data_IF_932908698198
#
_entry.id   IF_932908698198
#
_cell.length_a   1.000
_cell.length_b   1.000
_cell.length_c   1.000
_cell.angle_alpha   90.00
_cell.angle_beta   90.00
_cell.angle_gamma   90.00
#
_symmetry.space_group_name_H-M   'P 1'
#
loop_
_entity.id
_entity.type
_entity.pdbx_description
1 polymer ?
#
# COMPACT_ATOMS: atom_id res chain seq x y z
N UNK A 1 3.63 -17.29 -14.48
CA UNK A 1 2.52 -16.30 -14.64
C UNK A 1 2.47 -14.68 -14.84
N UNK A 2 3.78 -14.39 -14.23
CA UNK A 2 4.89 -12.67 -14.26
C UNK A 2 4.14 -11.82 -15.52
N UNK A 3 4.73 -12.63 -16.82
CA UNK A 3 4.42 -12.58 -17.75
C UNK A 3 2.97 -12.16 -18.49
N UNK A 4 2.16 -12.97 -18.24
CA UNK A 4 0.88 -12.60 -18.69
C UNK A 4 0.29 -11.73 -17.69
N UNK A 5 0.77 -11.16 -16.59
CA UNK A 5 0.08 -10.28 -15.81
C UNK A 5 0.62 -8.85 -16.42
N UNK A 6 2.08 -8.89 -16.97
CA UNK A 6 2.85 -7.53 -17.63
C UNK A 6 1.41 -7.07 -18.75
N UNK A 7 1.51 -8.16 -19.92
CA UNK A 7 0.71 -7.60 -20.93
C UNK A 7 -0.28 -7.43 -20.53
N UNK A 8 -1.10 -8.10 -19.94
CA UNK A 8 -2.94 -7.59 -19.74
C UNK A 8 -2.41 -6.01 -19.19
N UNK A 9 -1.48 -5.76 -18.14
CA UNK A 9 -0.89 -4.35 -17.44
C UNK A 9 -1.26 -3.53 -19.06
N UNK A 10 -0.06 -4.00 -19.90
CA UNK A 10 -0.06 -2.89 -21.19
C UNK A 10 -1.43 -2.80 -21.98
N UNK A 11 -1.99 -3.76 -21.79
CA UNK A 11 -3.49 -3.60 -22.57
C UNK A 11 -4.59 -3.00 -22.29
N UNK A 12 -4.68 -3.11 -20.70
CA UNK A 12 -4.97 -2.34 -19.60
C UNK A 12 -4.69 -0.81 -20.07
N UNK A 13 -3.87 -0.26 -20.17
CA UNK A 13 -3.15 1.14 -20.59
C UNK A 13 -3.59 1.06 -21.80
N UNK A 14 -3.70 0.01 -23.11
CA UNK A 14 -4.18 0.49 -23.93
C UNK A 14 -5.66 1.03 -24.53
N UNK A 15 -6.41 0.38 -23.59
CA UNK A 15 -7.63 0.80 -23.50
C UNK A 15 -8.09 1.83 -22.79
N UNK A 16 -7.05 2.08 -21.64
CA UNK A 16 -7.43 3.36 -21.19
C UNK A 16 -6.83 4.66 -21.61
N UNK A 17 -6.03 4.33 -22.81
CA UNK A 17 -5.52 5.37 -23.77
C UNK A 17 -6.53 5.59 -24.38
N UNK A 18 -7.31 4.49 -24.85
CA UNK A 18 -8.35 4.78 -26.23
C UNK A 18 -9.71 5.32 -25.90
N UNK A 19 -10.05 5.30 -24.49
CA UNK A 19 -11.48 6.23 -23.95
C UNK A 19 -10.92 6.94 -23.47
N UNK A 20 -9.64 7.25 -22.88
CA UNK A 20 -9.87 8.87 -22.71
C UNK A 20 -9.81 9.77 -24.31
N UNK A 21 -9.63 8.82 -25.68
CA UNK A 21 -9.57 9.60 -26.94
C UNK A 21 -10.72 9.84 -27.35
N UNK A 22 -11.73 8.99 -27.32
CA UNK A 22 -12.88 8.58 -27.70
C UNK A 22 -14.07 9.15 -26.84
N UNK A 23 -13.94 9.17 -25.35
CA UNK A 23 -14.80 9.64 -24.89
C UNK A 23 -16.20 8.70 -24.89
N UNK A 24 -16.21 7.73 -25.57
CA UNK A 24 -17.21 6.49 -25.79
C UNK A 24 -17.50 6.11 -24.55
N UNK A 25 -18.54 5.75 -23.59
CA UNK A 25 -19.43 4.98 -22.64
C UNK A 25 -19.07 3.69 -22.79
N UNK A 26 -18.58 2.69 -24.29
CA UNK A 26 -18.21 1.71 -24.17
C UNK A 26 -17.16 1.32 -24.39
N UNK A 27 -16.02 2.29 -24.43
CA UNK A 27 -14.76 2.12 -23.93
C UNK A 27 -14.37 1.81 -22.82
N UNK A 28 -14.95 2.86 -22.31
CA UNK A 28 -15.18 2.84 -20.57
C UNK A 28 -15.29 1.45 -20.39
N UNK A 29 -16.15 0.90 -20.56
CA UNK A 29 -16.53 0.11 -19.74
C UNK A 29 -15.39 -1.18 -20.22
N UNK A 30 -14.78 -1.33 -21.30
CA UNK A 30 -13.94 -2.12 -22.19
C UNK A 30 -12.76 -2.01 -20.70
N UNK A 31 -12.26 -0.66 -20.93
CA UNK A 31 -11.72 -0.56 -19.72
C UNK A 31 -11.86 -1.03 -18.37
N UNK A 32 -12.64 -0.90 -17.82
CA UNK A 32 -13.51 -1.36 -16.45
C UNK A 32 -13.16 -3.00 -16.36
N UNK A 33 -13.82 -3.36 -17.14
CA UNK A 33 -13.49 -4.94 -17.63
C UNK A 33 -11.80 -5.25 -17.22
N UNK A 34 -11.13 -4.97 -18.26
CA UNK A 34 -9.14 -5.08 -18.30
C UNK A 34 -8.97 -4.56 -16.92
N UNK A 35 -9.38 -4.15 -16.77
CA UNK A 35 -8.74 -3.48 -14.98
C UNK A 35 -8.69 -4.35 -14.00
N UNK A 36 -10.85 -4.57 -14.05
CA UNK A 36 -11.31 -5.53 -12.94
C UNK A 36 -10.43 -7.07 -12.82
N UNK A 37 -10.07 -7.34 -14.47
CA UNK A 37 -9.19 -8.76 -14.66
C UNK A 37 -7.94 -8.48 -14.26
N UNK A 38 -7.20 -7.94 -14.64
CA UNK A 38 -5.77 -7.50 -14.48
C UNK A 38 -5.61 -7.66 -12.77
N UNK A 39 -6.35 -6.93 -12.11
CA UNK A 39 -6.91 -7.05 -10.43
C UNK A 39 -6.90 -8.46 -9.76
N UNK A 40 -7.41 -9.38 -10.48
CA UNK A 40 -8.19 -10.64 -10.17
C UNK A 40 -6.60 -11.74 -10.34
N UNK A 41 -5.82 -10.88 -11.80
CA UNK A 41 -4.87 -11.72 -11.84
C UNK A 41 -4.12 -11.70 -10.69
N UNK A 42 -3.41 -10.07 -10.51
CA UNK A 42 -2.50 -10.23 -9.32
C UNK A 42 -2.70 -11.05 -8.31
N UNK A 43 -3.98 -10.77 -7.74
CA UNK A 43 -4.86 -11.38 -6.78
C UNK A 43 -4.81 -13.08 -6.59
N UNK A 44 -5.15 -13.55 -7.82
CA UNK A 44 -5.03 -14.69 -7.50
C UNK A 44 -3.18 -15.43 -7.13
N UNK A 45 -2.23 -14.60 -8.41
CA UNK A 45 -1.00 -15.27 -8.48
C UNK A 45 -0.46 -14.86 -6.66
N UNK A 46 -0.42 -13.57 -6.07
CA UNK A 46 -0.33 -13.28 -4.58
C UNK A 46 -0.41 -14.26 -4.00
N UNK A 47 -2.02 -14.86 -4.01
CA UNK A 47 -2.61 -15.65 -3.10
C UNK A 47 -1.76 -17.45 -3.61
N UNK A 48 -1.37 -17.33 -4.56
CA UNK A 48 -0.57 -18.50 -5.13
C UNK A 48 0.52 -18.87 -4.42
N UNK A 49 1.10 -17.49 -4.61
CA UNK A 49 2.48 -17.48 -3.63
C UNK A 49 2.84 -17.26 -2.51
N UNK A 50 1.63 -16.78 -1.71
CA UNK A 50 1.43 -17.00 -0.40
C UNK A 50 1.20 -18.97 0.38
N UNK A 51 0.46 -19.12 -0.76
CA UNK A 51 -0.15 -20.31 -0.32
C UNK A 51 1.32 -21.30 -0.69
N UNK A 52 1.85 -21.48 -1.80
CA UNK A 52 3.31 -21.87 -2.03
C UNK A 52 4.39 -22.13 -0.74
N UNK A 53 4.48 -20.65 -0.35
CA UNK A 53 5.35 -20.19 0.94
C UNK A 53 4.82 -21.07 2.17
N UNK A 54 4.00 -20.96 2.19
CA UNK A 54 2.82 -21.15 3.17
C UNK A 54 3.24 -23.18 3.27
N UNK A 55 2.76 -23.65 2.64
CA UNK A 55 3.23 -25.28 2.14
C UNK A 55 4.81 -25.38 2.34
N UNK A 56 5.87 -25.01 2.24
CA UNK A 56 6.90 -24.67 1.98
C UNK A 56 7.42 -24.20 3.40
N UNK A 57 6.72 -24.11 4.76
CA UNK A 57 6.98 -23.82 5.61
C UNK A 57 6.38 -25.08 6.90
N UNK A 58 5.71 -26.06 6.36
CA UNK A 58 4.83 -26.97 6.78
C UNK A 58 6.44 -27.26 8.14
N UNK A 59 5.67 -27.41 8.98
CA UNK A 59 7.13 -27.87 10.27
C UNK A 59 8.00 -26.44 10.71
N UNK A 60 8.36 -26.00 9.84
CA UNK A 60 8.75 -25.03 10.36
C UNK A 60 8.31 -23.16 10.46
N UNK A 61 8.37 -23.19 12.00
CA UNK A 61 7.62 -22.12 12.39
C UNK A 61 8.47 -20.54 12.03
N UNK A 62 9.26 -20.61 12.69
CA UNK A 62 10.52 -19.29 11.98
C UNK A 62 10.37 -18.87 10.63
N UNK A 63 10.35 -19.91 9.24
CA UNK A 63 9.92 -19.39 8.35
C UNK A 63 8.83 -18.77 8.28
N UNK A 64 7.82 -19.44 8.64
CA UNK A 64 6.60 -18.65 8.62
C UNK A 64 6.14 -17.41 9.48
N UNK A 65 7.32 -17.23 10.38
CA UNK A 65 7.03 -15.82 10.76
C UNK A 65 7.61 -14.85 9.58
N UNK A 66 9.18 -15.35 9.60
CA UNK A 66 9.82 -14.57 8.33
C UNK A 66 8.95 -13.95 7.36
N UNK A 67 8.11 -15.00 6.71
CA UNK A 67 6.79 -14.60 5.43
C UNK A 67 5.89 -13.24 6.24
N UNK A 68 5.24 -13.68 7.18
CA UNK A 68 4.40 -12.74 7.68
C UNK A 68 5.45 -11.35 8.24
N UNK A 69 6.61 -11.22 8.52
CA UNK A 69 7.18 -10.26 8.45
C UNK A 69 7.49 -9.57 7.53
N UNK A 70 7.78 -10.52 6.27
CA UNK A 70 7.74 -9.65 4.87
C UNK A 70 6.32 -9.08 4.38
N UNK A 71 5.29 -9.68 4.99
CA UNK A 71 4.16 -8.90 4.56
C UNK A 71 3.76 -7.86 5.36
N UNK A 72 4.10 -7.72 6.69
CA UNK A 72 3.80 -6.68 7.11
C UNK A 72 4.70 -5.58 7.40
N UNK A 73 5.97 -5.86 6.58
CA UNK A 73 6.90 -4.72 6.54
C UNK A 73 7.49 -4.19 7.90
N UNK A 74 7.64 -5.49 8.94
CA UNK A 74 8.30 -4.95 10.02
C UNK A 74 9.71 -5.09 9.96
N UNK A 75 10.32 -5.08 8.76
CA UNK A 75 11.90 -5.03 8.98
C UNK A 75 12.40 -3.57 9.37
N UNK A 76 11.80 -3.29 10.02
CA UNK A 76 12.28 -2.01 10.44
C UNK A 76 12.43 -2.21 11.91
N UNK A 77 13.68 -1.40 12.43
CA UNK A 77 13.88 -1.25 14.01
C UNK A 77 12.85 -1.36 14.59
N UNK A 78 12.69 -2.25 16.37
CA UNK A 78 11.43 -2.04 17.14
C UNK A 78 11.53 -0.93 17.76
N UNK A 79 10.93 -0.09 17.02
CA UNK A 79 11.44 1.52 17.77
C UNK A 79 9.86 1.33 18.84
N UNK A 80 10.62 0.45 20.26
CA UNK A 80 9.93 1.05 21.29
C UNK A 80 10.50 1.84 21.67
N UNK A 81 9.49 3.03 22.41
CA UNK A 81 10.18 3.80 23.31
C UNK A 81 11.44 3.40 24.21
N UNK A 82 12.38 4.12 24.65
CA UNK A 82 13.49 4.07 25.49
C UNK A 82 12.64 4.14 26.52
N UNK A 83 13.19 3.17 27.51
CA UNK A 83 12.60 3.45 28.77
C UNK A 83 13.42 3.55 30.20
N UNK A 84 13.65 4.34 30.71
CA UNK A 84 14.82 4.49 31.62
C UNK A 84 14.70 3.38 33.05
N UNK A 85 13.37 2.68 32.70
CA UNK A 85 13.26 2.44 34.10
C UNK A 85 12.80 0.68 33.68
N UNK A 86 13.68 -0.19 33.97
CA UNK A 86 13.03 -1.65 33.81
C UNK A 86 11.74 -2.54 34.42
N UNK A 87 11.32 -1.73 35.40
CA UNK A 87 9.68 -1.76 35.94
C UNK A 87 8.98 -1.18 35.71
N UNK A 88 8.61 -0.70 34.56
CA UNK A 88 7.64 -0.18 33.81
C UNK A 88 7.07 -0.93 33.07
N UNK A 89 7.68 -1.62 32.72
CA UNK A 89 6.92 -3.10 31.21
C UNK A 89 5.89 -3.83 32.42
N UNK A 90 6.13 -3.98 33.60
CA UNK A 90 5.06 -4.83 34.19
C UNK A 90 3.49 -4.29 34.41
N UNK A 91 3.55 -2.82 34.47
CA UNK A 91 2.58 -2.25 34.99
C UNK A 91 1.42 -2.20 33.88
N UNK A 92 2.12 -2.59 32.16
CA UNK A 92 1.24 -2.26 31.11
C UNK A 92 0.67 -4.13 30.62
N UNK A 93 1.08 -4.92 31.73
CA UNK A 93 0.22 -6.18 31.72
C UNK A 93 -1.40 -5.82 32.06
N UNK A 94 -1.80 -4.92 32.77
CA UNK A 94 -2.81 -4.53 33.32
C UNK A 94 -3.86 -3.94 32.53
N UNK A 95 -3.11 -2.99 30.91
CA UNK A 95 -3.58 -2.61 30.07
C UNK A 95 -4.21 -3.88 29.07
N UNK A 96 -3.65 -5.19 29.30
CA UNK A 96 -3.72 -6.32 28.47
C UNK A 96 -5.02 -6.87 29.43
N UNK A 97 -5.47 -7.07 30.35
CA UNK A 97 -6.32 -7.23 31.65
C UNK A 97 -7.71 -6.27 30.89
N UNK A 98 -7.59 -5.18 30.61
CA UNK A 98 -8.23 -4.45 30.74
C UNK A 98 -8.92 -4.47 29.17
N UNK A 99 -8.06 -4.52 27.93
CA UNK A 99 -9.02 -5.41 27.11
C UNK A 99 -9.46 -6.40 26.78
N UNK A 100 -9.63 -7.57 27.59
CA UNK A 100 -10.57 -8.37 27.66
C UNK A 100 -11.81 -8.30 28.03
N UNK A 101 -11.84 -7.27 29.32
CA UNK A 101 -12.91 -6.61 29.69
C UNK A 101 -13.78 -6.22 28.85
N UNK A 102 -13.22 -5.14 28.07
CA UNK A 102 -13.57 -4.07 27.04
C UNK A 102 -14.42 -4.95 25.64
N UNK A 103 -13.83 -6.46 25.07
CA UNK A 103 -14.35 -7.26 24.55
C UNK A 103 -15.68 -7.93 24.79
N UNK A 104 -15.26 -8.23 25.83
CA UNK A 104 -16.58 -9.25 26.79
C UNK A 104 -17.61 -8.17 26.80
N UNK A 105 -17.54 -6.91 27.01
CA UNK A 105 -18.84 -5.95 27.11
C UNK A 105 -18.84 -5.65 25.49
N UNK A 106 -18.29 -5.83 24.48
CA UNK A 106 -18.50 -5.40 23.62
C UNK A 106 -19.29 -6.68 22.60
N UNK A 107 -19.20 -7.72 23.53
CA UNK A 107 -19.71 -8.82 23.08
C UNK A 107 -21.25 -9.35 23.29
N UNK A 108 -21.35 -8.68 24.87
CA UNK A 108 -23.15 -8.78 25.47
C UNK A 108 -23.47 -7.30 25.00
N UNK A 109 -22.74 -6.65 24.11
CA UNK A 109 -23.89 -5.52 23.96
C UNK A 109 -24.16 -5.81 22.29
N UNK A 110 -23.94 -6.88 21.33
CA UNK A 110 -23.99 -6.59 20.29
C UNK A 110 -25.33 -7.55 19.61
N UNK A 111 -26.45 -7.54 20.83
CA UNK A 111 -27.71 -8.36 20.46
C UNK A 111 -28.45 -6.90 19.52
N UNK A 112 -28.23 -6.68 17.99
CA UNK A 112 -29.38 -5.74 17.60
C UNK A 112 -28.92 -4.26 17.12
N UNK A 113 -28.20 -3.94 16.29
CA UNK A 113 -28.25 -2.56 15.34
C UNK A 113 -27.20 -2.89 13.87
N UNK A 114 -27.25 -3.33 13.09
CA UNK A 114 -26.66 -2.96 12.23
C UNK A 114 -26.42 -0.97 11.56
N UNK A 115 -25.67 -0.68 12.38
CA UNK A 115 -25.60 1.11 12.05
C UNK A 115 -25.15 1.36 10.87
N UNK A 116 -26.11 1.75 10.18
CA UNK A 116 -26.08 2.78 9.27
C UNK A 116 -24.87 3.34 8.75
N UNK A 117 -24.16 3.06 7.86
CA UNK A 117 -23.09 3.61 7.50
C UNK A 117 -23.31 4.97 6.94
N UNK A 118 -23.69 6.17 7.98
CA UNK A 118 -23.89 7.06 7.12
C UNK A 118 -23.06 8.33 7.55
N UNK A 119 -22.06 8.20 8.07
CA UNK A 119 -20.91 8.91 8.48
C UNK A 119 -20.15 9.19 7.31
N UNK A 120 -19.62 10.56 6.57
CA UNK A 120 -18.63 10.33 5.73
C UNK A 120 -18.26 11.43 7.21
N UNK A 121 -17.40 10.79 7.93
CA UNK A 121 -16.62 11.31 8.98
C UNK A 121 -15.95 12.76 8.93
N UNK A 122 -16.42 13.59 9.30
CA UNK A 122 -15.68 14.72 8.75
C UNK A 122 -13.98 14.36 8.95
N UNK A 123 -13.09 14.94 7.79
CA UNK A 123 -11.97 14.51 7.79
C UNK A 123 -11.53 14.76 8.98
N UNK A 124 -10.70 14.16 10.21
CA UNK A 124 -10.24 14.94 11.12
C UNK A 124 -8.37 14.13 10.61
N UNK A 125 -8.25 15.56 9.90
CA UNK A 125 -6.55 15.33 9.82
C UNK A 125 -6.31 17.04 9.72
N UNK A 126 -5.48 16.82 10.16
CA UNK A 126 -5.01 18.13 10.37
C UNK A 126 -5.05 19.18 8.96
N UNK A 127 -5.20 20.31 8.75
CA UNK A 127 -5.30 21.03 7.65
C UNK A 127 -3.03 20.97 7.28
N UNK A 128 -2.93 20.71 5.96
CA UNK A 128 -1.59 21.08 5.84
C UNK A 128 -1.92 23.04 5.52
N UNK A 129 -1.38 23.69 6.46
CA UNK A 129 -1.30 25.00 6.56
C UNK A 129 -0.24 25.57 5.69
N UNK A 130 0.76 24.75 5.66
CA UNK A 130 2.03 25.20 5.32
C UNK A 130 3.11 24.36 4.30
N UNK A 131 2.77 24.67 3.03
CA UNK A 131 4.32 24.24 2.38
C UNK A 131 5.86 24.70 2.09
N UNK A 132 6.39 24.70 2.56
CA UNK A 132 7.86 24.43 2.69
C UNK A 132 8.29 24.10 1.10
N UNK A 133 8.90 25.30 0.49
CA UNK A 133 9.18 25.10 -1.00
C UNK A 133 10.65 24.37 -0.60
N UNK A 134 11.33 23.78 -1.28
CA UNK A 134 12.22 22.64 -1.33
C UNK A 134 13.71 23.48 -1.64
N UNK A 135 14.42 23.64 -0.88
CA UNK A 135 15.50 24.15 -1.83
C UNK A 135 16.28 23.50 -3.02
N UNK A 136 17.06 24.64 -4.16
CA UNK A 136 17.43 24.26 -5.02
C UNK A 136 18.40 22.64 -5.27
N UNK A 137 19.20 22.65 -4.16
CA UNK A 137 19.95 21.31 -4.12
C UNK A 137 19.71 20.32 -3.30
N UNK A 138 18.52 20.49 -3.10
CA UNK A 138 17.46 19.31 -2.11
C UNK A 138 16.68 18.84 -3.54
N UNK A 139 15.95 19.70 -4.79
CA UNK A 139 15.50 19.08 -5.30
C UNK A 139 16.17 18.49 -6.57
N UNK A 140 17.27 19.08 -6.54
CA UNK A 140 18.39 18.86 -7.79
C UNK A 140 18.84 17.28 -7.56
N UNK A 141 18.63 17.30 -5.98
CA UNK A 141 19.21 15.84 -5.54
C UNK A 141 18.20 14.64 -5.66
N UNK A 142 17.28 15.11 -5.22
CA UNK A 142 15.68 14.09 -5.36
C UNK A 142 15.61 14.34 -7.17
N UNK A 143 15.85 14.83 -8.18
CA UNK A 143 15.57 14.57 -9.67
C UNK A 143 17.02 13.61 -9.94
N UNK A 144 17.91 13.40 -9.35
CA UNK A 144 19.11 12.62 -9.45
C UNK A 144 18.89 11.14 -9.05
N UNK A 145 18.24 11.23 -7.62
CA UNK A 145 17.66 10.06 -6.86
C UNK A 145 16.43 9.25 -7.86
N UNK A 146 15.65 9.86 -8.47
CA UNK A 146 14.60 9.35 -9.23
C UNK A 146 15.48 8.17 -10.15
N UNK A 147 14.02 7.16 -10.38
CA UNK A 147 14.75 6.71 -11.60
C UNK A 147 14.26 7.01 -13.12
N UNK A 148 15.56 7.01 -14.04
CA UNK A 148 15.27 7.27 -15.11
C UNK A 148 14.31 6.76 -16.51
N UNK A 149 12.81 6.76 -15.60
CA UNK A 149 11.73 6.45 -16.62
C UNK A 149 11.71 7.60 -17.23
N UNK A 150 10.93 6.88 -18.34
CA UNK A 150 10.42 7.92 -19.17
C UNK A 150 9.09 7.17 -19.81
N UNK A 151 8.19 7.94 -20.33
CA UNK A 151 6.76 7.55 -21.00
C UNK A 151 6.41 8.57 -21.96
N UNK A 152 5.66 8.10 -23.38
CA UNK A 152 5.10 8.77 -24.53
C UNK A 152 4.81 10.08 -24.01
N UNK A 153 4.01 9.99 -22.89
CA UNK A 153 3.10 11.67 -22.47
C UNK A 153 4.48 12.79 -21.78
N UNK A 154 5.43 12.25 -21.25
CA UNK A 154 5.88 13.05 -20.15
C UNK A 154 6.62 14.24 -21.29
N UNK A 155 6.29 15.77 -21.06
CA UNK A 155 6.42 17.09 -21.87
C UNK A 155 7.80 16.91 -21.53
N UNK A 156 8.57 16.31 -20.23
CA UNK A 156 10.39 16.11 -20.41
C UNK A 156 10.46 15.23 -20.10
N UNK A 157 11.61 13.71 -20.65
CA UNK A 157 11.94 12.67 -20.12
C UNK A 157 13.07 13.11 -19.42
N UNK A 158 12.77 11.71 -18.17
CA UNK A 158 13.67 12.19 -17.02
C UNK A 158 15.03 12.14 -16.96
N UNK A 159 15.85 11.51 -18.51
CA UNK A 159 16.70 10.81 -19.00
C UNK A 159 17.53 12.13 -19.67
N UNK A 160 16.71 13.35 -20.27
CA UNK A 160 16.52 14.38 -20.42
C UNK A 160 17.61 15.51 -19.29
N UNK A 161 16.35 15.47 -18.56
CA UNK A 161 16.29 16.34 -17.89
C UNK A 161 18.00 16.15 -16.55
N UNK A 162 18.09 14.95 -16.29
CA UNK A 162 19.11 14.57 -15.65
C UNK A 162 20.40 14.61 -16.13
N UNK A 163 20.37 14.70 -17.36
CA UNK A 163 21.71 15.14 -18.38
C UNK A 163 22.03 16.16 -18.31
N UNK A 164 21.35 16.96 -18.71
CA UNK A 164 21.42 18.87 -18.35
C UNK A 164 21.74 19.35 -17.02
N UNK A 165 21.15 18.34 -15.62
CA UNK A 165 21.46 19.05 -14.62
C UNK A 165 22.76 18.42 -14.05
N UNK A 166 23.50 17.48 -14.61
CA UNK A 166 24.77 16.93 -14.52
C UNK A 166 25.87 17.66 -14.91
N UNK A 167 26.06 18.85 -14.94
CA UNK A 167 26.97 19.52 -16.14
C UNK A 167 27.09 20.55 -14.84
#
# INVERSE_FOLDING_TARGET
>A
MNANISRNRAEKRKYERSGRKSGLTVRREIYKEKRNFVTRLIEASRNEDYSTKNSECQGDQKKLFGVEQGLFDTNGEVNLPTHDNQRQPASDGNFFVGKNKLNDDLRRNNVSNPASFTGLSQIRGEKMCTFRLGYEDEIYNLVLQAPATTCDLDPLPSRLLKNDCSR
#
